data_IF_572662265988
#
_entry.id   IF_572662265988
#
_cell.length_a   1.000
_cell.length_b   1.000
_cell.length_c   1.000
_cell.angle_alpha   90.00
_cell.angle_beta   90.00
_cell.angle_gamma   90.00
#
_symmetry.space_group_name_H-M   'P 1'
#
loop_
_entity.id
_entity.type
_entity.pdbx_description
1 polymer ?
#
# COMPACT_ATOMS: atom_id res chain seq x y z
N UNK A 1 8.27 -6.46 23.98
CA UNK A 1 8.91 -5.90 22.12
C UNK A 1 7.62 -5.37 21.51
N UNK A 2 7.52 -4.01 21.46
CA UNK A 2 6.45 -3.48 20.75
C UNK A 2 6.44 -3.15 19.30
N UNK A 3 5.68 -3.83 18.70
CA UNK A 3 5.75 -3.74 17.44
C UNK A 3 6.17 -2.29 16.59
N UNK A 4 5.92 -1.02 17.38
CA UNK A 4 6.44 0.47 16.77
C UNK A 4 7.60 -0.09 16.76
N UNK A 5 8.50 -0.06 17.39
CA UNK A 5 10.53 -0.09 17.34
C UNK A 5 10.42 -0.80 16.31
N UNK A 6 9.73 -2.00 15.79
CA UNK A 6 10.31 -2.50 14.73
C UNK A 6 9.95 -1.88 13.60
N UNK A 7 9.13 -0.82 13.54
CA UNK A 7 8.75 -0.13 12.19
C UNK A 7 9.97 0.78 12.14
N UNK A 8 10.77 1.74 13.24
CA UNK A 8 11.67 2.49 12.61
C UNK A 8 12.59 2.25 12.38
N UNK A 9 13.34 0.56 12.52
CA UNK A 9 14.47 0.17 12.07
C UNK A 9 14.32 -0.68 10.61
N UNK A 10 12.79 -0.84 10.67
CA UNK A 10 12.27 -1.77 8.96
C UNK A 10 12.09 -1.04 7.79
N UNK A 11 12.01 0.57 7.99
CA UNK A 11 11.80 1.83 6.93
C UNK A 11 13.18 1.90 6.35
N UNK A 12 14.44 1.29 6.83
CA UNK A 12 15.33 1.20 5.79
C UNK A 12 14.92 -0.31 5.08
N UNK A 13 15.24 0.39 3.82
CA UNK A 13 15.88 -1.22 2.33
C UNK A 13 16.26 -2.37 2.51
N UNK A 14 16.69 -2.81 4.09
CA UNK A 14 16.84 -3.74 4.93
C UNK A 14 16.06 -4.68 6.06
N UNK A 15 14.94 -3.77 6.01
CA UNK A 15 13.86 -4.66 6.67
C UNK A 15 13.29 -6.10 6.24
N UNK A 16 13.04 -6.93 7.23
CA UNK A 16 12.13 -8.27 7.22
C UNK A 16 11.21 -8.51 5.54
N UNK A 17 10.63 -7.52 5.32
CA UNK A 17 9.49 -6.87 4.46
C UNK A 17 10.38 -6.01 3.42
N UNK A 18 11.51 -5.65 3.27
CA UNK A 18 11.44 -4.61 1.85
C UNK A 18 12.05 -5.39 0.98
N UNK A 19 12.14 -6.27 0.46
CA UNK A 19 11.88 -6.89 -0.85
C UNK A 19 10.52 -6.89 -1.22
N UNK A 20 9.94 -7.58 -0.55
CA UNK A 20 8.10 -7.72 -0.63
C UNK A 20 7.89 -6.18 -0.86
N UNK A 21 8.12 -5.36 0.11
CA UNK A 21 7.19 -3.51 -0.33
C UNK A 21 8.22 -2.90 -1.67
N UNK A 22 9.30 -3.73 -1.70
CA UNK A 22 10.23 -2.93 -3.04
C UNK A 22 9.10 -3.76 -4.73
N UNK A 23 9.20 -4.91 -4.45
CA UNK A 23 8.27 -5.81 -5.46
C UNK A 23 7.06 -4.56 -5.89
N UNK A 24 6.14 -4.96 -4.42
CA UNK A 24 4.78 -3.84 -5.36
C UNK A 24 5.07 -2.93 -5.70
N UNK A 25 6.07 -2.02 -5.32
CA UNK A 25 6.30 -1.07 -5.73
C UNK A 25 6.17 -0.67 -7.37
N UNK A 26 7.94 -1.72 -7.55
CA UNK A 26 7.56 -2.25 -9.32
C UNK A 26 6.76 -2.16 -9.87
N UNK A 27 5.46 -2.76 -9.14
CA UNK A 27 4.54 -3.35 -9.95
C UNK A 27 3.82 -1.85 -10.10
N UNK A 28 3.30 -1.68 -9.13
CA UNK A 28 2.73 -0.27 -8.96
C UNK A 28 3.30 0.80 -9.95
N UNK A 29 4.71 1.17 -10.25
CA UNK A 29 5.08 2.20 -11.42
C UNK A 29 5.23 1.75 -12.42
N UNK A 30 4.84 0.07 -12.76
CA UNK A 30 4.72 -0.44 -14.18
C UNK A 30 3.45 0.36 -14.67
N UNK A 31 2.45 0.56 -13.74
CA UNK A 31 0.91 0.47 -13.95
C UNK A 31 0.52 2.05 -13.50
N UNK A 32 0.80 3.23 -13.97
CA UNK A 32 0.53 4.21 -13.57
C UNK A 32 -0.87 5.03 -13.31
N UNK A 33 -1.93 4.35 -13.80
CA UNK A 33 -3.12 4.26 -13.34
C UNK A 33 -3.25 3.24 -12.28
N UNK A 34 -2.85 2.43 -11.68
CA UNK A 34 -3.03 1.61 -10.76
C UNK A 34 -2.66 2.66 -9.38
N UNK A 35 -0.96 2.83 -9.56
CA UNK A 35 -0.17 3.73 -8.68
C UNK A 35 -1.47 4.96 -8.60
N UNK A 36 -1.61 5.87 -9.44
CA UNK A 36 -2.73 6.87 -8.75
C UNK A 36 -3.96 6.76 -8.07
N UNK A 37 -4.24 5.56 -8.33
CA UNK A 37 -5.30 5.05 -8.19
C UNK A 37 -5.17 4.90 -6.33
N UNK A 38 -4.46 4.04 -6.05
CA UNK A 38 -3.33 3.14 -4.91
C UNK A 38 -2.87 4.74 -3.96
N UNK A 39 -2.53 5.40 -4.52
CA UNK A 39 -2.09 6.56 -3.65
C UNK A 39 -3.07 7.60 -3.08
N UNK A 40 -4.15 7.51 -4.00
CA UNK A 40 -5.06 8.20 -3.11
C UNK A 40 -6.05 7.35 -1.65
N UNK A 41 -5.75 6.07 -2.23
CA UNK A 41 -6.11 5.44 -0.99
C UNK A 41 -5.04 5.18 -0.11
N UNK A 42 -3.81 5.43 -0.09
CA UNK A 42 -2.88 5.45 1.23
C UNK A 42 -3.31 6.65 2.06
N UNK A 43 -3.54 8.00 1.27
CA UNK A 43 -3.74 9.11 1.55
C UNK A 43 -5.69 9.54 2.22
N UNK A 44 -6.16 8.21 2.02
CA UNK A 44 -7.98 8.17 2.81
C UNK A 44 -7.35 7.71 3.72
N UNK A 45 -8.58 8.58 4.88
CA UNK A 45 -9.04 8.06 6.16
C UNK A 45 -10.03 6.98 5.65
N UNK A 46 -11.09 7.52 4.94
CA UNK A 46 -12.37 6.75 4.82
C UNK A 46 -12.23 5.44 3.27
N UNK A 47 -12.93 4.45 3.79
CA UNK A 47 -12.73 3.39 2.11
C UNK A 47 -13.32 3.99 1.12
N UNK A 48 -13.14 3.50 0.20
CA UNK A 48 -13.08 4.22 -1.23
C UNK A 48 -13.40 3.64 -2.21
N UNK A 49 -14.61 3.65 -3.18
CA UNK A 49 -15.26 3.15 -4.24
C UNK A 49 -14.50 2.90 -5.17
N UNK A 50 -13.92 1.93 -5.43
CA UNK A 50 -13.20 1.53 -7.02
C UNK A 50 -13.87 1.03 -7.83
N UNK A 51 -13.44 0.98 -9.32
CA UNK A 51 -14.18 0.27 -9.72
C UNK A 51 -13.98 -1.17 -9.93
N UNK A 52 -14.10 -2.26 -10.53
CA UNK A 52 -14.26 -3.81 -9.61
C UNK A 52 -12.56 -3.86 -10.25
N UNK A 53 -12.42 -3.53 -11.43
CA UNK A 53 -10.50 -4.29 -11.87
C UNK A 53 -9.68 -4.02 -11.29
N UNK A 54 -10.18 -2.73 -11.03
CA UNK A 54 -8.78 -2.21 -10.25
C UNK A 54 -8.40 -2.33 -8.84
N UNK A 55 -9.95 -2.39 -8.11
CA UNK A 55 -9.88 -3.07 -7.02
C UNK A 55 -10.15 -4.54 -6.67
N UNK A 56 -10.24 -5.79 -8.07
CA UNK A 56 -9.75 -6.97 -7.77
C UNK A 56 -7.70 -6.55 -7.87
N UNK A 57 -7.25 -6.33 -8.76
CA UNK A 57 -5.66 -6.00 -9.15
C UNK A 57 -5.21 -5.65 -7.84
N UNK A 58 -5.64 -4.54 -6.77
CA UNK A 58 -4.61 -3.83 -5.13
C UNK A 58 -4.89 -4.97 -4.50
N UNK A 59 -6.16 -5.96 -4.40
CA UNK A 59 -6.90 -7.26 -3.38
C UNK A 59 -5.94 -8.17 -4.08
N UNK A 60 -5.85 -8.53 -4.98
CA UNK A 60 -4.97 -9.69 -5.41
C UNK A 60 -3.64 -9.30 -5.07
N UNK A 61 -2.58 -8.27 -5.21
CA UNK A 61 -1.83 -8.13 -4.64
C UNK A 61 -1.30 -7.73 -2.97
N UNK A 62 -2.94 -7.77 -2.31
CA UNK A 62 -2.42 -7.65 -0.72
C UNK A 62 -2.44 -6.64 -0.56
N UNK A 63 -2.17 -5.45 -0.79
CA UNK A 63 -2.02 -4.14 -0.78
C UNK A 63 -3.85 -2.97 -0.36
N UNK A 64 -4.39 -3.83 -0.64
CA UNK A 64 -6.35 -3.33 0.22
C UNK A 64 -6.83 -4.44 0.34
N UNK A 65 -7.91 -4.43 1.23
CA UNK A 65 -8.90 -5.38 1.54
C UNK A 65 -10.40 -4.53 0.73
N UNK A 66 -10.96 -5.20 0.36
CA UNK A 66 -12.82 -4.99 0.68
C UNK A 66 -13.42 -5.09 1.50
N UNK A 67 -14.18 -3.77 1.70
CA UNK A 67 -15.29 -3.88 2.89
C UNK A 67 -16.15 -3.24 2.46
N UNK A 68 -17.74 -3.53 2.13
CA UNK A 68 -18.81 -3.06 1.73
C UNK A 68 -18.53 -2.19 0.43
N UNK A 69 -17.64 -3.45 -0.62
CA UNK A 69 -17.57 -2.76 -1.51
C UNK A 69 -16.43 -1.46 -1.78
N UNK A 70 -16.02 -1.11 -0.68
CA UNK A 70 -14.84 -0.03 -0.43
C UNK A 70 -13.34 -0.70 -0.63
N UNK A 71 -12.58 0.59 -1.05
CA UNK A 71 -11.45 -0.32 -1.01
C UNK A 71 -10.87 0.19 0.27
N UNK A 72 -10.05 -0.43 1.23
CA UNK A 72 -9.72 0.39 2.50
C UNK A 72 -7.95 -0.38 2.60
N UNK A 73 -7.10 0.39 2.84
CA UNK A 73 -5.22 -0.52 3.04
C UNK A 73 -5.32 -1.37 4.38
N UNK A 74 -4.75 -2.48 3.27
CA UNK A 74 -4.87 -3.58 4.20
C UNK A 74 -4.06 -3.69 5.50
N UNK A 75 -2.92 -3.37 5.44
CA UNK A 75 -2.31 -3.08 6.39
C UNK A 75 -1.55 -1.78 6.45
N UNK A 76 -1.22 -0.93 8.18
CA UNK A 76 -0.45 0.86 8.22
C UNK A 76 1.01 0.80 7.58
N UNK A 77 1.26 -0.69 7.83
CA UNK A 77 2.71 -0.87 7.25
C UNK A 77 2.88 -0.10 5.99
N UNK A 78 2.01 -0.60 4.87
CA UNK A 78 1.76 -0.18 3.76
C UNK A 78 1.41 1.25 3.56
N UNK A 79 0.78 1.85 4.22
CA UNK A 79 0.32 3.76 4.26
C UNK A 79 1.80 4.02 4.29
N UNK A 80 2.31 3.56 5.65
CA UNK A 80 3.29 4.63 6.09
C UNK A 80 4.46 4.35 4.66
N UNK A 81 5.00 3.46 4.08
CA UNK A 81 6.50 3.03 3.28
C UNK A 81 5.38 3.66 2.25
N UNK A 82 4.30 3.63 1.67
CA UNK A 82 4.09 4.41 0.26
C UNK A 82 3.91 5.71 0.48
N UNK A 83 3.49 6.19 1.70
CA UNK A 83 3.55 7.74 1.89
C UNK A 83 4.95 8.61 1.66
N UNK A 84 5.81 7.23 2.51
CA UNK A 84 7.16 8.24 2.50
C UNK A 84 7.87 8.45 1.26
N UNK A 85 7.60 7.21 0.45
CA UNK A 85 7.82 7.32 -1.08
C UNK A 85 7.35 8.08 -1.91
N UNK A 86 6.18 8.45 -1.70
CA UNK A 86 5.56 9.52 -2.30
C UNK A 86 5.71 11.27 -2.05
N UNK A 87 6.53 11.64 -1.04
CA UNK A 87 7.12 12.69 -0.26
C UNK A 87 8.60 12.92 -0.80
N UNK A 88 9.03 12.11 -1.33
CA UNK A 88 10.45 12.03 -1.82
C UNK A 88 10.43 12.01 -3.42
#
# INVERSE_FOLDING_TARGET
MRIAELLENTFNLTGIYAHHLQRHWIILQRQPELLRIFNTIINSEQPIKLEPVVAHKLNSLGLIKLSDNKAVISCELYRRYFQDIERE
#
